data_IF_059323024891
#
_entry.id   IF_059323024891
#
_cell.length_a   1.000
_cell.length_b   1.000
_cell.length_c   1.000
_cell.angle_alpha   90.00
_cell.angle_beta   90.00
_cell.angle_gamma   90.00
#
_symmetry.space_group_name_H-M   'P 1'
#
loop_
_entity.id
_entity.type
_entity.pdbx_description
1 polymer ?
#
# COMPACT_ATOMS: atom_id res chain seq x y z
N UNK A 1 -14.34 24.88 12.38
CA UNK A 1 -13.01 24.59 13.25
C UNK A 1 -13.33 23.37 14.69
N UNK A 2 -12.68 22.32 14.08
CA UNK A 2 -13.20 20.91 14.85
C UNK A 2 -11.94 20.81 16.09
N UNK A 3 -11.71 20.11 16.91
CA UNK A 3 -10.66 20.33 17.86
C UNK A 3 -10.05 18.83 17.95
N UNK A 4 -8.54 19.13 17.30
CA UNK A 4 -7.97 17.76 16.74
C UNK A 4 -7.54 17.45 18.74
N UNK A 5 -7.80 16.69 19.61
CA UNK A 5 -7.31 16.13 20.49
C UNK A 5 -6.06 15.34 20.44
N UNK A 6 -5.42 15.11 21.46
CA UNK A 6 -3.95 14.36 21.42
C UNK A 6 -3.79 13.18 22.12
N UNK A 7 -4.90 12.80 22.47
CA UNK A 7 -5.20 11.20 23.31
C UNK A 7 -5.34 10.36 22.59
N UNK A 8 -4.33 9.46 22.12
CA UNK A 8 -4.14 8.10 21.96
C UNK A 8 -4.59 7.22 23.35
N UNK A 9 -5.68 6.48 23.15
CA UNK A 9 -6.65 5.69 24.26
C UNK A 9 -6.60 4.68 23.08
N UNK A 10 -6.50 3.42 23.27
CA UNK A 10 -5.49 2.41 23.37
C UNK A 10 -7.08 1.30 22.18
N UNK A 11 -6.45 0.71 21.81
CA UNK A 11 -7.05 -0.95 20.88
C UNK A 11 -8.28 -0.78 20.75
N UNK A 12 -9.40 -0.33 20.26
CA UNK A 12 -10.61 -0.27 19.91
C UNK A 12 -10.68 -0.12 18.08
N UNK A 13 -10.77 -0.71 17.47
CA UNK A 13 -11.50 -0.61 16.18
C UNK A 13 -12.30 0.23 15.32
N UNK A 14 -13.74 0.33 16.79
CA UNK A 14 -14.38 1.54 16.67
C UNK A 14 -15.15 2.10 17.89
N UNK A 15 -14.69 3.05 17.46
CA UNK A 15 -14.60 4.18 18.96
C UNK A 15 -16.30 4.82 18.25
N UNK A 16 -17.58 4.41 19.23
CA UNK A 16 -18.79 4.82 19.56
C UNK A 16 -18.83 6.10 19.70
N UNK A 17 -18.00 7.26 19.32
CA UNK A 17 -18.72 8.64 20.11
C UNK A 17 -20.51 8.86 19.20
N UNK A 18 -21.10 9.25 20.92
CA UNK A 18 -22.40 9.84 20.22
C UNK A 18 -23.04 9.21 19.02
N UNK A 19 -23.76 8.30 19.19
CA UNK A 19 -24.88 7.87 18.01
C UNK A 19 -24.69 7.82 16.71
N UNK A 20 -22.91 8.45 16.34
CA UNK A 20 -22.74 8.12 14.29
C UNK A 20 -21.61 6.95 14.65
N UNK A 21 -21.63 6.46 13.73
CA UNK A 21 -20.77 5.62 13.30
C UNK A 21 -19.73 6.45 12.73
N UNK A 22 -18.70 7.22 13.42
CA UNK A 22 -17.54 7.33 12.76
C UNK A 22 -16.63 6.57 11.98
N UNK A 23 -16.64 6.72 10.92
CA UNK A 23 -15.42 5.98 9.88
C UNK A 23 -13.91 5.92 10.47
N UNK A 24 -13.10 4.90 11.14
CA UNK A 24 -12.06 5.21 11.05
C UNK A 24 -11.26 5.18 10.17
N UNK A 25 -10.19 6.12 10.34
CA UNK A 25 -8.96 6.03 9.11
C UNK A 25 -8.64 5.02 8.33
N UNK A 26 -8.79 3.96 8.95
CA UNK A 26 -8.34 2.40 8.86
C UNK A 26 -9.64 1.45 8.10
N UNK A 27 -10.74 2.54 8.31
CA UNK A 27 -12.36 2.26 7.42
C UNK A 27 -11.86 2.57 5.62
N UNK A 28 -11.27 4.11 5.89
CA UNK A 28 -10.92 4.73 4.71
C UNK A 28 -9.71 4.18 3.87
N UNK A 29 -8.57 3.67 4.29
CA UNK A 29 -7.59 2.95 3.93
C UNK A 29 -8.18 1.69 3.16
N UNK A 30 -9.20 0.81 4.18
CA UNK A 30 -9.42 -0.49 3.31
C UNK A 30 -10.79 0.04 2.03
N UNK A 31 -11.30 0.78 1.38
CA UNK A 31 -12.11 1.07 0.71
C UNK A 31 -10.78 1.54 -0.40
N UNK A 32 -10.05 2.69 0.05
CA UNK A 32 -9.07 2.98 -1.17
C UNK A 32 -8.58 1.95 -1.58
N UNK A 33 -7.87 0.79 -0.83
CA UNK A 33 -7.09 -0.65 -1.38
C UNK A 33 -7.90 -1.26 -2.04
N UNK A 34 -9.18 -1.75 -1.33
CA UNK A 34 -9.92 -2.96 -2.02
C UNK A 34 -10.19 -2.34 -3.79
N UNK A 35 -10.70 -0.50 -3.82
CA UNK A 35 -10.98 0.17 -4.82
C UNK A 35 -10.15 0.33 -5.98
N UNK A 36 -8.49 -0.04 -5.39
CA UNK A 36 -7.32 0.57 -6.31
C UNK A 36 -7.25 -1.02 -6.57
N UNK A 37 -7.41 -2.11 -6.05
CA UNK A 37 -7.32 -3.46 -6.41
C UNK A 37 -8.28 -4.11 -8.16
N UNK A 38 -9.86 -3.25 -7.57
CA UNK A 38 -10.52 -3.35 -8.79
C UNK A 38 -9.80 -2.39 -9.51
N UNK A 39 -9.38 -1.39 -10.06
CA UNK A 39 -9.03 -0.11 -10.49
C UNK A 39 -7.84 -1.31 -11.26
N UNK A 40 -7.35 -2.01 -11.16
CA UNK A 40 -5.93 -2.57 -11.43
C UNK A 40 -6.39 -3.93 -12.68
N UNK A 41 -7.45 -4.51 -11.68
CA UNK A 41 -8.34 -5.71 -12.35
C UNK A 41 -8.87 -5.01 -13.70
N UNK A 42 -9.53 -3.75 -13.66
CA UNK A 42 -9.61 -3.57 -15.04
C UNK A 42 -9.00 -3.41 -16.36
N UNK A 43 -7.88 -3.30 -15.76
CA UNK A 43 -6.71 -2.82 -17.00
C UNK A 43 -6.03 -4.44 -17.70
N UNK A 44 -5.66 -5.15 -16.72
CA UNK A 44 -5.06 -6.59 -16.28
C UNK A 44 -5.78 -7.16 -16.95
N UNK A 45 -7.60 -7.60 -16.83
CA UNK A 45 -8.29 -8.18 -17.23
C UNK A 45 -8.22 -8.30 -18.04
N UNK A 46 -8.66 -7.52 -19.50
CA UNK A 46 -8.72 -7.96 -20.36
C UNK A 46 -7.29 -8.26 -21.42
N UNK A 47 -6.15 -7.39 -20.86
CA UNK A 47 -4.59 -7.83 -21.48
C UNK A 47 -4.81 -9.59 -20.95
N UNK A 48 -5.23 -10.06 -20.37
CA UNK A 48 -5.11 -11.50 -19.83
C UNK A 48 -5.98 -12.21 -20.39
N UNK A 49 -7.17 -11.69 -20.32
CA UNK A 49 -8.67 -12.46 -21.43
C UNK A 49 -8.14 -12.50 -22.76
N UNK A 50 -7.16 -11.55 -23.66
CA UNK A 50 -6.59 -11.21 -24.35
C UNK A 50 -6.21 -12.64 -25.02
N UNK A 51 -5.58 -13.32 -23.76
CA UNK A 51 -4.34 -14.62 -24.15
C UNK A 51 -4.96 -15.94 -23.43
N UNK A 52 -5.90 -16.13 -22.49
CA UNK A 52 -6.63 -16.73 -21.80
C UNK A 52 -8.11 -16.41 -21.32
N UNK A 53 -8.78 -17.31 -21.38
CA UNK A 53 -10.19 -16.61 -21.30
C UNK A 53 -10.89 -17.52 -20.11
N UNK A 54 -10.18 -17.30 -18.66
CA UNK A 54 -10.47 -18.13 -17.53
C UNK A 54 -11.41 -16.84 -16.10
N UNK A 55 -12.64 -16.00 -16.64
CA UNK A 55 -13.19 -15.02 -15.30
C UNK A 55 -13.04 -15.72 -14.32
N UNK A 56 -13.15 -16.92 -13.80
CA UNK A 56 -13.68 -17.48 -12.39
C UNK A 56 -12.40 -17.45 -12.03
N UNK A 57 -11.04 -17.50 -12.11
CA UNK A 57 -9.91 -17.10 -11.54
C UNK A 57 -10.13 -15.19 -10.81
N UNK A 58 -10.62 -14.25 -11.36
CA UNK A 58 -10.82 -13.14 -11.64
C UNK A 58 -11.76 -12.86 -10.52
N UNK A 59 -12.86 -13.53 -10.37
CA UNK A 59 -14.23 -13.45 -9.35
C UNK A 59 -13.28 -13.94 -7.86
N UNK A 60 -12.50 -15.41 -8.30
CA UNK A 60 -12.35 -15.96 -6.92
C UNK A 60 -11.25 -15.71 -6.15
N UNK A 61 -10.78 -14.45 -6.94
CA UNK A 61 -9.18 -13.95 -6.29
C UNK A 61 -10.18 -12.18 -5.55
N UNK A 62 -10.77 -12.16 -6.20
CA UNK A 62 -11.43 -10.79 -5.36
C UNK A 62 -12.38 -11.04 -4.47
N UNK A 63 -13.11 -11.75 -4.31
CA UNK A 63 -13.73 -13.03 -3.08
C UNK A 63 -12.64 -13.36 -1.78
N UNK A 64 -11.39 -14.08 -2.36
CA UNK A 64 -10.31 -13.69 -1.42
C UNK A 64 -9.90 -12.52 -0.88
N UNK A 65 -9.72 -11.92 -1.52
CA UNK A 65 -8.92 -10.04 -1.16
C UNK A 65 -10.10 -9.96 -0.04
N UNK A 66 -11.16 -9.81 -0.40
CA UNK A 66 -12.27 -9.21 0.73
C UNK A 66 -12.33 -10.07 1.80
N UNK A 67 -12.44 -11.33 1.74
CA UNK A 67 -11.74 -12.10 3.06
C UNK A 67 -11.09 -12.12 3.70
N UNK A 68 -9.75 -11.98 3.28
CA UNK A 68 -8.40 -11.71 3.79
C UNK A 68 -8.44 -10.51 4.04
N UNK A 69 -8.54 -9.55 3.61
CA UNK A 69 -8.65 -8.00 3.97
C UNK A 69 -8.89 -7.67 5.41
N UNK A 70 -10.11 -8.29 6.02
CA UNK A 70 -10.03 -8.46 7.51
C UNK A 70 -9.16 -8.60 8.33
N UNK A 71 -8.30 -9.63 8.39
CA UNK A 71 -7.53 -9.85 9.17
C UNK A 71 -6.31 -9.57 9.09
N UNK A 72 -5.65 -9.37 7.20
CA UNK A 72 -4.60 -8.23 7.17
C UNK A 72 -4.54 -6.65 7.77
N UNK A 73 -5.72 -6.57 7.94
CA UNK A 73 -5.97 -5.10 8.48
C UNK A 73 -5.39 -4.77 9.78
N UNK A 74 -5.94 -5.48 10.45
CA UNK A 74 -5.18 -6.15 12.17
C UNK A 74 -4.11 -5.94 12.00
N UNK A 75 -3.54 -5.91 11.14
CA UNK A 75 -1.90 -6.57 11.40
C UNK A 75 -1.40 -5.13 10.63
N UNK A 76 -1.64 -4.38 9.31
CA UNK A 76 -1.41 -3.18 8.61
C UNK A 76 -1.52 -2.04 10.08
N UNK A 77 -2.66 -2.52 10.67
CA UNK A 77 -2.87 -1.27 12.22
C UNK A 77 -1.52 -1.05 12.56
N UNK A 78 -0.94 -2.26 12.94
CA UNK A 78 -0.02 -2.16 13.87
C UNK A 78 1.44 -1.82 13.18
N UNK A 79 1.38 -2.23 12.12
CA UNK A 79 2.47 -2.14 11.27
C UNK A 79 2.25 -0.62 11.00
N UNK A 80 1.65 0.15 10.35
CA UNK A 80 1.63 1.41 9.64
C UNK A 80 2.52 2.88 10.81
N UNK A 81 2.36 2.06 11.81
CA UNK A 81 2.95 3.09 12.60
C UNK A 81 4.85 3.09 12.32
N UNK A 82 5.62 1.86 12.12
CA UNK A 82 6.79 1.31 11.75
C UNK A 82 7.50 1.99 10.31
N UNK A 83 6.60 1.69 9.40
CA UNK A 83 6.58 1.79 7.81
C UNK A 83 6.53 3.35 7.35
N UNK A 84 6.99 3.81 7.98
CA UNK A 84 6.47 5.82 7.31
C UNK A 84 7.38 5.90 5.96
N UNK A 85 8.52 5.25 6.28
CA UNK A 85 9.82 5.60 5.30
C UNK A 85 9.93 4.41 3.92
N UNK A 86 8.89 3.91 3.62
CA UNK A 86 8.30 2.78 2.71
C UNK A 86 7.68 3.20 1.81
N UNK A 87 6.42 4.04 2.08
CA UNK A 87 5.56 5.00 1.46
C UNK A 87 6.98 5.67 0.31
N UNK A 88 7.66 6.61 0.55
CA UNK A 88 8.51 7.18 0.47
C UNK A 88 9.01 6.34 -1.01
N UNK A 89 9.78 5.26 -1.26
CA UNK A 89 10.19 4.32 -2.03
C UNK A 89 9.44 3.94 -3.00
N UNK A 90 8.06 3.80 -2.54
CA UNK A 90 6.86 3.32 -3.29
C UNK A 90 6.41 4.83 -4.46
N UNK A 91 6.18 5.85 -3.78
CA UNK A 91 6.55 7.09 -4.45
C UNK A 91 7.11 7.11 -5.57
N UNK A 92 8.34 7.11 -5.30
CA UNK A 92 9.47 7.22 -6.20
C UNK A 92 9.04 5.85 -7.66
N UNK A 93 8.80 4.73 -7.52
CA UNK A 93 8.85 3.41 -8.15
C UNK A 93 7.39 4.10 -9.03
N UNK A 94 6.52 4.82 -8.60
CA UNK A 94 5.20 4.90 -8.86
C UNK A 94 5.49 5.74 -9.99
N UNK A 95 5.78 6.78 -9.77
CA UNK A 95 6.65 7.69 -10.88
C UNK A 95 7.50 7.63 -11.12
N UNK A 96 8.35 6.88 -11.42
CA UNK A 96 9.33 6.37 -12.50
C UNK A 96 8.41 5.15 -13.71
N UNK A 97 7.75 4.51 -13.14
CA UNK A 97 6.83 3.29 -13.59
C UNK A 97 5.66 4.00 -14.75
N UNK A 98 4.99 5.26 -13.85
CA UNK A 98 4.11 6.30 -15.21
C UNK A 98 5.09 7.02 -16.00
N UNK A 99 6.05 7.38 -15.47
CA UNK A 99 6.64 8.20 -16.67
C UNK A 99 7.33 7.38 -17.87
N UNK A 100 7.45 6.30 -17.31
CA UNK A 100 8.12 5.25 -18.06
C UNK A 100 6.87 4.65 -19.26
N UNK A 101 5.75 4.29 -18.60
CA UNK A 101 4.91 4.38 -19.35
C UNK A 101 4.23 5.18 -20.28
N UNK A 102 4.35 6.03 -20.10
CA UNK A 102 4.51 7.77 -21.30
C UNK A 102 5.28 7.28 -22.68
N UNK A 103 6.78 7.05 -21.79
CA UNK A 103 7.65 7.14 -22.98
C UNK A 103 7.51 5.76 -23.68
N UNK A 104 6.45 5.10 -23.16
CA UNK A 104 6.79 3.50 -23.71
C UNK A 104 6.38 3.06 -25.44
N UNK A 105 5.84 4.40 -25.94
CA UNK A 105 5.37 4.79 -26.79
C UNK A 105 6.23 5.17 -27.87
N UNK A 106 7.14 5.72 -27.45
CA UNK A 106 8.74 6.25 -28.00
C UNK A 106 9.90 5.25 -28.31
N UNK A 107 10.37 4.77 -27.10
CA UNK A 107 11.24 4.51 -27.18
C UNK A 107 10.93 2.41 -26.26
N UNK A 108 11.40 1.52 -27.03
CA UNK A 108 11.98 0.46 -26.28
C UNK A 108 12.88 0.41 -25.59
N UNK A 109 12.08 0.36 -24.30
CA UNK A 109 13.11 0.12 -23.31
C UNK A 109 13.23 -1.34 -22.67
N UNK A 110 14.41 -2.25 -23.06
CA UNK A 110 14.67 -3.35 -22.07
C UNK A 110 13.99 -3.51 -20.34
N UNK A 111 13.14 -4.37 -20.86
CA UNK A 111 12.15 -4.66 -19.06
C UNK A 111 13.01 -4.79 -17.96
N UNK A 112 13.92 -5.26 -18.06
CA UNK A 112 15.07 -5.87 -17.40
C UNK A 112 15.95 -4.85 -16.83
N UNK A 113 15.96 -3.60 -17.26
CA UNK A 113 16.48 -2.25 -16.71
C UNK A 113 15.65 -1.76 -15.74
N UNK A 114 14.45 -2.08 -16.20
CA UNK A 114 13.12 -1.53 -15.15
C UNK A 114 12.87 -1.97 -14.11
N UNK A 115 13.30 -3.60 -14.25
CA UNK A 115 12.87 -4.65 -13.20
C UNK A 115 13.73 -4.24 -12.13
N UNK A 116 15.25 -4.11 -12.64
CA UNK A 116 16.83 -3.62 -11.56
C UNK A 116 16.26 -2.34 -11.01
N UNK A 117 15.97 -1.22 -11.59
CA UNK A 117 15.42 0.08 -10.97
C UNK A 117 14.60 -0.04 -9.90
N UNK A 118 13.01 -1.10 -10.06
CA UNK A 118 12.63 -0.92 -9.24
C UNK A 118 12.93 -1.73 -7.63
N UNK A 119 14.08 -3.20 -8.14
CA UNK A 119 14.29 -3.85 -7.25
C UNK A 119 15.55 -3.34 -6.38
N UNK A 120 16.21 -2.54 -6.55
CA UNK A 120 17.46 -1.90 -6.13
C UNK A 120 16.77 -0.35 -5.17
N UNK A 121 15.29 0.05 -5.91
CA UNK A 121 14.86 1.22 -5.10
C UNK A 121 14.08 0.31 -4.01
N UNK A 122 13.53 -0.51 -4.21
CA UNK A 122 12.67 -1.49 -3.00
C UNK A 122 13.98 -1.67 -2.11
N UNK A 123 14.51 -2.15 -2.61
CA UNK A 123 16.00 -2.91 -1.57
C UNK A 123 17.01 -0.87 -0.47
N UNK A 124 16.94 -0.61 -1.60
CA UNK A 124 17.22 0.84 -0.92
C UNK A 124 16.07 1.21 0.12
N UNK A 125 14.91 1.57 -0.03
CA UNK A 125 13.91 1.72 0.99
C UNK A 125 13.94 1.18 2.07
N UNK A 126 13.82 -0.19 1.73
CA UNK A 126 13.89 -1.10 3.05
C UNK A 126 15.13 -1.22 3.65
N UNK A 127 16.09 -0.98 3.31
CA UNK A 127 17.60 -1.14 4.07
C UNK A 127 17.79 0.27 4.79
N UNK A 128 17.17 1.08 3.63
CA UNK A 128 17.03 3.13 5.06
C UNK A 128 16.01 2.87 5.86
N UNK A 129 14.70 1.89 6.11
CA UNK A 129 13.74 1.56 6.68
C UNK A 129 13.92 1.24 7.74
N UNK A 130 14.99 0.25 7.75
CA UNK A 130 15.39 -0.63 8.69
C UNK A 130 16.67 0.03 9.36
N UNK A 131 17.95 0.86 8.72
CA UNK A 131 18.95 1.33 9.40
C UNK A 131 18.42 2.62 9.88
N UNK A 132 17.13 3.54 9.38
CA UNK A 132 16.47 4.47 10.61
C UNK A 132 15.61 4.36 11.56
N UNK A 133 15.21 3.01 11.52
CA UNK A 133 14.66 2.50 12.82
C UNK A 133 15.71 2.13 14.00
N UNK A 134 16.85 1.47 13.58
CA UNK A 134 17.74 1.67 14.61
C UNK A 134 18.42 2.59 15.00
N UNK A 135 18.25 3.76 14.52
CA UNK A 135 18.83 4.98 15.07
C UNK A 135 17.88 5.77 16.15
N UNK A 136 16.67 5.64 15.52
CA UNK A 136 15.79 6.30 16.34
C UNK A 136 15.86 4.70 17.95
N UNK A 137 16.28 3.93 17.93
CA UNK A 137 15.95 2.76 19.38
C UNK A 137 17.09 3.58 20.06
N UNK A 138 18.37 3.43 19.04
CA UNK A 138 20.14 4.13 20.01
C UNK A 138 19.95 5.10 20.93
N UNK A 139 19.06 6.53 19.92
CA UNK A 139 19.07 7.35 20.81
C UNK A 139 17.86 7.53 22.37
N UNK A 140 17.33 7.05 22.30
CA UNK A 140 16.27 6.62 23.13
C UNK A 140 16.78 6.10 24.50
N UNK A 141 18.12 5.32 24.62
CA UNK A 141 18.17 4.62 25.78
C UNK A 141 19.15 5.53 25.96
N UNK A 142 20.17 6.11 25.43
CA UNK A 142 21.11 7.90 25.74
C UNK A 142 20.47 8.18 26.66
N UNK A 143 19.25 8.65 26.80
CA UNK A 143 18.25 9.58 27.68
C UNK A 143 17.88 8.99 28.95
#
# INVERSE_FOLDING_TARGET
FIPLTNNYDGDHFFVRRRHILAATPLFLALVVVETTDIIFAIDSIPAILAITTDPFLVFSSNIFAILGLRSMYFILSSMLNKFQYLSYSLVFILVFVGVKMILAHHVQFPEWLSLTVIVVSLAAGIVTSLLGRSQKVSNALKS
#
